data_IF_476947541064
#
_entry.id   IF_476947541064
#
_cell.length_a   1.000
_cell.length_b   1.000
_cell.length_c   1.000
_cell.angle_alpha   90.00
_cell.angle_beta   90.00
_cell.angle_gamma   90.00
#
_symmetry.space_group_name_H-M   'P 1'
#
loop_
_entity.id
_entity.type
_entity.pdbx_description
1 polymer ?
#
# COMPACT_ATOMS: atom_id res chain seq x y z
N UNK A 1 -13.23 -9.60 5.18
CA UNK A 1 -11.65 -8.67 5.36
C UNK A 1 -10.57 -9.37 5.15
N UNK A 2 -9.28 -9.00 4.77
CA UNK A 2 -8.10 -9.73 3.96
C UNK A 2 -7.06 -8.75 5.09
N UNK A 3 -6.46 -10.03 5.77
CA UNK A 3 -4.65 -9.25 6.35
C UNK A 3 -4.06 -10.35 6.11
N UNK A 4 -2.54 -10.18 6.23
CA UNK A 4 -1.63 -10.75 6.43
C UNK A 4 -0.92 -10.73 7.39
N UNK A 5 -0.33 -12.17 8.06
CA UNK A 5 0.03 -12.40 9.19
C UNK A 5 1.88 -12.28 8.56
N UNK A 6 2.14 -10.97 8.91
CA UNK A 6 3.15 -10.25 8.51
C UNK A 6 4.38 -11.62 8.87
N UNK A 7 4.96 -12.17 10.32
CA UNK A 7 5.62 -13.51 10.14
C UNK A 7 5.87 -14.33 9.29
N UNK A 8 4.70 -14.61 8.70
CA UNK A 8 4.49 -15.49 7.43
C UNK A 8 4.84 -15.47 5.98
N UNK A 9 5.05 -13.65 6.26
CA UNK A 9 4.87 -13.60 4.66
C UNK A 9 6.23 -13.58 4.02
N UNK A 10 6.36 -14.29 2.80
CA UNK A 10 7.33 -14.90 2.45
C UNK A 10 7.39 -14.20 1.03
N UNK A 11 8.22 -13.57 0.42
CA UNK A 11 7.90 -13.01 -0.69
C UNK A 11 8.20 -13.88 -2.01
N UNK A 12 6.94 -14.19 -3.01
CA UNK A 12 6.91 -15.07 -3.97
C UNK A 12 7.87 -14.95 -5.26
N UNK A 13 8.19 -15.72 -6.38
CA UNK A 13 8.86 -15.58 -7.40
C UNK A 13 8.64 -13.75 -7.79
N UNK A 14 7.38 -13.87 -8.44
CA UNK A 14 6.92 -12.50 -9.23
C UNK A 14 7.95 -11.17 -8.03
N UNK A 15 7.48 -11.20 -7.19
CA UNK A 15 7.61 -10.60 -5.95
C UNK A 15 8.80 -10.01 -5.98
N UNK A 16 9.93 -11.45 -6.07
CA UNK A 16 10.98 -10.94 -5.73
C UNK A 16 11.79 -10.41 -6.85
N UNK A 17 11.44 -10.78 -8.15
CA UNK A 17 11.96 -10.23 -9.50
C UNK A 17 11.52 -8.76 -9.23
N UNK A 18 10.31 -8.36 -8.81
CA UNK A 18 9.76 -6.48 -8.60
C UNK A 18 10.82 -6.01 -7.44
N UNK A 19 11.28 -6.96 -6.30
CA UNK A 19 12.10 -6.38 -5.42
C UNK A 19 13.64 -5.57 -6.27
N UNK A 20 13.81 -6.94 -6.91
CA UNK A 20 15.24 -6.63 -7.70
C UNK A 20 14.93 -5.62 -8.85
N UNK A 21 13.76 -5.61 -9.60
CA UNK A 21 13.68 -4.24 -10.59
C UNK A 21 13.89 -2.95 -10.06
N UNK A 22 13.19 -2.78 -8.88
CA UNK A 22 13.22 -1.33 -8.45
C UNK A 22 14.33 -1.54 -7.44
N UNK A 23 15.29 -2.01 -7.10
CA UNK A 23 16.12 -1.84 -5.86
C UNK A 23 17.33 -0.49 -6.39
N UNK A 24 16.92 0.26 -6.96
CA UNK A 24 16.97 1.70 -7.68
C UNK A 24 16.52 2.80 -6.45
N UNK A 25 14.89 2.54 -6.04
CA UNK A 25 14.24 3.40 -5.20
C UNK A 25 14.26 3.00 -3.99
N UNK A 26 15.03 4.23 -3.34
CA UNK A 26 14.94 4.18 -1.54
C UNK A 26 13.25 4.66 -1.31
N UNK A 27 13.48 3.91 -0.45
CA UNK A 27 11.74 3.65 0.61
C UNK A 27 11.72 4.34 2.49
N UNK A 28 11.24 5.54 2.38
CA UNK A 28 11.22 5.80 4.10
C UNK A 28 10.06 5.87 4.66
N UNK A 29 10.17 5.39 5.67
CA UNK A 29 8.86 5.38 6.68
C UNK A 29 8.58 6.91 7.57
N UNK A 30 7.78 7.87 7.50
CA UNK A 30 7.46 9.04 8.18
C UNK A 30 6.16 9.16 8.83
N UNK A 31 6.26 9.55 9.83
CA UNK A 31 4.96 10.20 10.74
C UNK A 31 4.52 11.35 9.94
N UNK A 32 5.25 12.18 9.35
CA UNK A 32 4.70 13.49 9.16
C UNK A 32 4.94 13.67 7.52
N UNK A 33 3.78 14.16 7.27
CA UNK A 33 4.04 14.65 5.49
C UNK A 33 4.40 15.69 5.28
N UNK A 34 5.98 15.28 4.84
CA UNK A 34 6.84 16.06 4.10
C UNK A 34 6.37 16.65 2.49
N UNK A 35 6.33 18.09 2.67
CA UNK A 35 5.96 18.73 0.84
C UNK A 35 4.62 18.09 0.67
N UNK A 36 3.64 18.46 1.15
CA UNK A 36 2.29 18.54 0.79
C UNK A 36 2.18 18.91 -0.91
N UNK A 37 2.41 19.68 -0.80
CA UNK A 37 2.33 20.41 -2.46
C UNK A 37 2.93 19.31 -3.63
N UNK A 38 3.78 18.84 -3.38
CA UNK A 38 4.34 17.93 -4.09
C UNK A 38 3.37 16.50 -4.52
N UNK A 39 3.13 16.00 -3.00
CA UNK A 39 1.70 14.92 -3.00
C UNK A 39 0.97 15.27 -3.39
N UNK A 40 0.28 16.37 -3.23
CA UNK A 40 -0.84 16.61 -3.80
C UNK A 40 -0.80 16.58 -5.81
N UNK A 41 0.44 17.45 -6.16
CA UNK A 41 0.24 17.16 -8.07
C UNK A 41 0.98 15.79 -8.36
N UNK A 42 1.24 14.96 -7.22
CA UNK A 42 1.47 13.45 -7.39
C UNK A 42 -0.08 12.38 -7.48
N UNK A 43 -0.70 13.30 -6.36
CA UNK A 43 -1.85 12.67 -6.56
C UNK A 43 -3.17 12.78 -7.77
N UNK A 44 -3.06 14.14 -7.97
CA UNK A 44 -4.06 14.91 -9.28
C UNK A 44 -3.55 14.04 -10.48
N UNK A 45 -2.44 14.14 -10.64
CA UNK A 45 -1.57 13.19 -11.82
C UNK A 45 -2.11 11.89 -11.86
N UNK A 46 -1.93 11.38 -10.69
CA UNK A 46 -2.13 9.73 -10.55
C UNK A 46 -4.02 9.90 -10.89
N UNK A 47 -4.86 10.44 -9.72
CA UNK A 47 -6.37 10.16 -10.15
C UNK A 47 -6.91 10.59 -11.59
N UNK A 48 -5.96 11.71 -12.18
CA UNK A 48 -6.41 12.26 -13.93
C UNK A 48 -5.96 10.75 -14.70
N UNK A 49 -4.51 10.11 -14.63
CA UNK A 49 -4.82 9.26 -15.22
C UNK A 49 -5.49 8.07 -15.17
N UNK A 50 -5.57 7.63 -13.82
CA UNK A 50 -6.06 6.07 -13.61
C UNK A 50 -7.67 6.21 -13.02
N UNK A 51 -8.37 7.54 -13.19
CA UNK A 51 -9.70 7.71 -12.87
C UNK A 51 -10.41 8.68 -13.91
N UNK A 52 -9.80 9.31 -14.60
CA UNK A 52 -10.00 10.58 -15.31
C UNK A 52 -10.92 11.74 -14.73
N UNK A 53 -10.37 11.44 -13.61
CA UNK A 53 -11.37 12.83 -12.31
C UNK A 53 -10.23 13.69 -12.15
N UNK A 54 -9.90 15.09 -12.51
CA UNK A 54 -9.81 15.83 -11.59
C UNK A 54 -9.95 15.95 -10.07
N UNK A 55 -9.07 16.27 -9.22
CA UNK A 55 -9.22 16.26 -7.93
C UNK A 55 -9.15 17.51 -7.83
N UNK A 56 -9.50 18.37 -6.64
CA UNK A 56 -8.86 19.77 -5.74
C UNK A 56 -8.46 19.44 -4.47
N UNK A 57 -7.15 20.73 -4.37
CA UNK A 57 -6.47 20.25 -2.81
C UNK A 57 -7.34 20.40 -1.64
N UNK A 58 -8.63 21.11 -1.75
CA UNK A 58 -9.34 20.48 -0.58
C UNK A 58 -10.05 19.13 -0.18
N UNK A 59 -10.21 18.29 -1.35
CA UNK A 59 -10.82 16.87 -1.71
C UNK A 59 -9.83 15.75 -1.16
N UNK A 60 -8.56 16.83 -1.29
CA UNK A 60 -7.46 15.49 -1.02
C UNK A 60 -6.92 15.51 0.47
N UNK A 61 -6.84 16.98 0.86
CA UNK A 61 -6.53 17.47 2.30
C UNK A 61 -8.07 16.68 2.89
N UNK A 62 -9.10 16.91 2.70
CA UNK A 62 -9.84 15.94 3.24
C UNK A 62 -10.08 14.71 3.51
N UNK A 63 -9.47 14.14 2.60
CA UNK A 63 -9.44 12.71 2.70
C UNK A 63 -8.14 11.91 2.93
N UNK A 64 -7.26 12.29 2.71
CA UNK A 64 -5.77 11.98 3.10
C UNK A 64 -4.86 12.61 4.43
N UNK A 65 -5.09 13.95 4.72
CA UNK A 65 -4.11 14.65 5.15
C UNK A 65 -5.66 15.13 6.81
N UNK A 66 -6.30 14.16 7.28
CA UNK A 66 -7.07 14.75 8.08
C UNK A 66 -6.53 13.86 9.66
N UNK A 67 -6.39 14.51 10.46
CA UNK A 67 -5.90 13.98 11.90
C UNK A 67 -6.42 12.78 11.85
N UNK A 68 -7.18 11.91 11.94
CA UNK A 68 -8.03 10.48 12.02
C UNK A 68 -7.28 9.81 11.81
N UNK A 69 -6.47 9.79 10.26
CA UNK A 69 -6.31 9.04 9.26
C UNK A 69 -5.68 9.47 8.34
N UNK A 70 -4.63 9.44 7.49
CA UNK A 70 -3.20 8.66 8.08
C UNK A 70 -2.39 8.46 8.96
N UNK A 71 -1.90 7.68 9.77
CA UNK A 71 -0.49 8.07 10.79
C UNK A 71 1.16 7.74 10.42
N UNK A 72 1.01 7.21 9.08
CA UNK A 72 2.30 6.73 8.72
C UNK A 72 2.47 7.07 7.16
N UNK A 73 3.36 7.41 6.85
CA UNK A 73 3.72 7.37 5.10
C UNK A 73 4.72 6.85 4.71
N UNK A 74 4.28 6.17 3.25
CA UNK A 74 5.79 5.49 2.79
C UNK A 74 6.16 6.06 1.91
N UNK A 75 7.49 6.49 1.65
CA UNK A 75 7.91 7.73 0.71
C UNK A 75 8.51 6.88 -0.22
N UNK A 76 8.53 6.90 -1.93
CA UNK A 76 9.68 6.47 -2.55
C UNK A 76 9.91 7.51 -3.70
N UNK A 77 11.43 6.69 -3.42
CA UNK A 77 12.64 8.22 -3.97
C UNK A 77 12.87 7.34 -5.31
N UNK A 78 13.54 8.16 -6.46
CA UNK A 78 14.17 8.08 -7.26
C UNK A 78 15.03 8.56 -7.43
N UNK A 79 16.37 8.58 -7.94
CA UNK A 79 17.97 9.35 -7.58
C UNK A 79 16.73 11.05 -6.88
N UNK A 80 16.79 10.76 -6.25
CA UNK A 80 16.17 12.07 -5.16
C UNK A 80 14.99 12.09 -5.23
N UNK A 81 13.98 12.11 -6.10
CA UNK A 81 12.94 12.53 -6.79
C UNK A 81 11.63 11.58 -6.10
N UNK A 82 10.94 12.67 -5.21
CA UNK A 82 9.52 11.50 -5.24
C UNK A 82 8.48 10.83 -6.19
N UNK A 83 8.48 9.60 -5.92
CA UNK A 83 7.98 9.08 -7.54
C UNK A 83 6.46 8.70 -6.84
N UNK A 84 6.92 7.54 -5.41
CA UNK A 84 5.34 7.44 -5.04
C UNK A 84 4.96 7.34 -3.51
N UNK A 85 3.79 7.32 -2.92
CA UNK A 85 3.48 7.74 -1.65
C UNK A 85 2.24 7.13 -1.68
N UNK A 86 2.79 6.09 -0.22
CA UNK A 86 1.24 5.45 0.37
C UNK A 86 1.08 5.95 1.65
N UNK A 87 -0.15 6.15 2.17
CA UNK A 87 -1.18 7.09 2.85
C UNK A 87 -1.21 5.29 4.23
N UNK A 88 -0.76 5.43 5.19
CA UNK A 88 -0.86 3.94 5.82
C UNK A 88 -1.31 4.45 7.42
N UNK A 89 -2.31 4.07 7.73
CA UNK A 89 -2.59 3.72 8.92
C UNK A 89 -1.99 2.46 9.89
N UNK A 90 -1.49 3.07 10.91
CA UNK A 90 -1.01 2.02 11.90
C UNK A 90 -1.67 2.16 13.09
N UNK A 91 -2.24 0.75 13.61
CA UNK A 91 -2.82 0.71 14.75
C UNK A 91 -2.04 -0.15 15.93
N UNK A 92 -2.46 -0.31 16.96
CA UNK A 92 -1.29 -1.27 17.97
C UNK A 92 -0.61 -2.48 17.51
N UNK A 93 -1.58 -3.24 16.93
CA UNK A 93 -0.96 -4.68 16.11
C UNK A 93 -0.86 -4.48 14.49
N UNK A 94 -1.54 -3.74 14.04
CA UNK A 94 -1.09 -4.06 12.71
C UNK A 94 -0.65 -2.45 11.61
N UNK A 95 -0.37 -2.41 10.71
CA UNK A 95 -0.41 -1.63 9.44
C UNK A 95 -1.32 -1.66 8.38
N UNK A 96 -2.42 -0.80 8.06
CA UNK A 96 -3.35 -0.37 7.25
C UNK A 96 -2.89 -0.04 5.90
N UNK A 97 -2.78 0.13 4.56
CA UNK A 97 -2.69 0.78 3.50
C UNK A 97 -4.03 1.70 3.26
N UNK A 98 -4.47 2.77 3.37
CA UNK A 98 -5.41 3.34 2.99
C UNK A 98 -5.32 3.61 1.82
N UNK A 99 -4.28 4.35 0.90
CA UNK A 99 -3.82 4.53 -0.20
C UNK A 99 -3.02 4.99 -0.30
N UNK A 100 -2.86 4.72 -1.93
CA UNK A 100 -1.26 4.79 -2.65
C UNK A 100 -1.30 5.20 -4.12
N UNK A 101 -0.66 6.74 -4.43
CA UNK A 101 -0.37 6.86 -5.41
C UNK A 101 1.23 7.11 -6.07
N UNK A 102 1.40 7.38 -7.05
CA UNK A 102 2.78 7.30 -7.45
C UNK A 102 2.24 8.43 -9.26
N UNK A 103 3.89 8.77 -9.41
CA UNK A 103 3.75 9.75 -10.89
C UNK A 103 3.70 8.22 -11.98
N UNK A 104 2.71 9.11 -12.99
CA UNK A 104 1.95 7.84 -13.45
C UNK A 104 3.55 7.35 -15.38
N UNK A 105 4.67 7.93 -15.37
CA UNK A 105 5.00 7.76 -16.04
C UNK A 105 6.35 6.42 -15.50
N UNK A 106 6.06 6.16 -13.97
CA UNK A 106 6.35 4.76 -13.56
C UNK A 106 5.33 3.72 -13.28
N UNK A 107 4.41 3.71 -14.21
CA UNK A 107 3.49 2.39 -14.16
C UNK A 107 4.21 1.06 -14.32
N UNK A 108 5.13 0.85 -15.26
CA UNK A 108 5.65 -0.30 -15.57
C UNK A 108 6.83 -0.31 -14.63
N UNK A 109 6.43 -0.14 -13.49
CA UNK A 109 7.32 -0.38 -12.42
C UNK A 109 6.67 -1.26 -11.50
N UNK A 110 5.16 -1.35 -11.29
CA UNK A 110 4.54 -1.61 -10.35
C UNK A 110 4.60 -0.96 -9.01
N UNK A 111 4.64 -0.02 -9.01
CA UNK A 111 5.42 0.90 -7.58
C UNK A 111 3.91 0.35 -6.47
N UNK A 112 2.95 0.30 -6.86
CA UNK A 112 1.69 -0.11 -5.92
C UNK A 112 1.60 -1.16 -5.37
N UNK A 113 2.26 -2.50 -6.06
CA UNK A 113 2.81 -3.99 -5.56
C UNK A 113 3.93 -3.99 -4.95
N UNK A 114 5.04 -2.92 -5.29
CA UNK A 114 6.30 -2.50 -4.80
C UNK A 114 5.65 -2.66 -3.28
N UNK A 115 5.27 -1.19 -3.21
CA UNK A 115 4.79 -0.78 -1.60
C UNK A 115 4.13 -2.30 -0.90
N UNK A 116 3.09 -2.75 -1.29
CA UNK A 116 2.48 -4.03 -0.52
C UNK A 116 4.03 -5.08 0.57
N UNK A 117 5.25 -5.17 -0.44
CA UNK A 117 6.39 -5.90 -0.07
C UNK A 117 6.95 -5.04 1.02
N UNK A 118 7.37 -3.68 0.92
CA UNK A 118 7.90 -2.86 2.06
C UNK A 118 6.87 -2.51 3.18
N UNK A 119 5.86 -1.76 2.88
CA UNK A 119 5.24 -1.89 3.84
C UNK A 119 4.96 -3.26 5.02
N UNK A 120 4.74 -4.23 4.63
CA UNK A 120 4.94 -5.56 4.91
C UNK A 120 5.99 -6.21 5.86
N UNK A 121 7.23 -5.52 5.24
CA UNK A 121 8.60 -5.78 6.12
C UNK A 121 8.44 -4.60 7.06
N UNK A 122 8.29 -3.11 6.74
CA UNK A 122 8.02 -2.33 7.98
C UNK A 122 7.58 -3.03 8.67
N UNK A 123 6.17 -3.46 8.81
CA UNK A 123 5.15 -3.87 9.44
C UNK A 123 6.16 -4.78 10.03
N UNK A 124 6.80 -5.87 10.04
CA UNK A 124 7.80 -6.74 11.09
C UNK A 124 8.66 -6.06 11.77
N UNK A 125 9.38 -5.38 10.98
CA UNK A 125 10.48 -4.60 11.48
C UNK A 125 10.15 -3.52 12.99
N UNK A 126 8.57 -3.09 13.12
CA UNK A 126 8.22 -2.02 14.09
C UNK A 126 7.22 -3.03 14.99
N UNK A 127 7.50 -4.27 14.49
CA UNK A 127 7.08 -5.28 15.65
C UNK A 127 5.43 -5.75 15.79
N UNK A 128 4.74 -5.26 14.42
CA UNK A 128 3.22 -6.12 13.98
C UNK A 128 3.07 -7.01 13.71
N UNK A 129 1.70 -7.50 13.91
CA UNK A 129 1.51 -8.78 14.18
C UNK A 129 0.99 -8.48 12.77
N UNK A 130 0.06 -7.88 11.65
CA UNK A 130 -0.67 -7.88 10.50
C UNK A 130 -0.49 -7.07 9.72
N UNK A 131 -0.73 -7.30 8.13
CA UNK A 131 -0.72 -5.99 7.29
C UNK A 131 -2.11 -6.29 6.73
N UNK A 132 -2.80 -4.70 6.74
CA UNK A 132 -4.07 -4.92 5.63
C UNK A 132 -3.53 -4.29 4.57
N UNK A 133 -4.08 -5.18 3.51
CA UNK A 133 -3.83 -4.73 2.22
C UNK A 133 -4.93 -3.71 1.46
N UNK A 134 -5.53 -2.81 2.64
CA UNK A 134 -6.96 -1.90 2.47
C UNK A 134 -7.93 -2.56 2.08
N UNK A 135 -9.21 -2.14 2.04
CA UNK A 135 -10.90 -2.41 2.01
C UNK A 135 -10.52 -3.70 0.25
N UNK A 136 -10.95 -4.46 0.78
CA UNK A 136 -10.71 -5.51 -0.29
C UNK A 136 -12.44 -6.45 -0.72
N UNK A 137 -12.58 -6.08 -2.24
CA UNK A 137 -14.01 -6.33 -2.21
C UNK A 137 -13.40 -7.50 -3.51
N UNK A 138 -14.07 -8.71 -3.67
CA UNK A 138 -13.67 -10.11 -3.79
C UNK A 138 -13.81 -10.09 -5.67
N UNK A 139 -15.31 -9.59 -5.56
CA UNK A 139 -15.36 -9.53 -7.35
C UNK A 139 -15.02 -7.97 -8.09
N UNK A 140 -13.76 -7.45 -7.50
CA UNK A 140 -13.60 -6.68 -8.10
C UNK A 140 -12.45 -7.22 -8.95
N UNK A 141 -12.22 -6.75 -10.15
CA UNK A 141 -10.97 -6.59 -11.06
C UNK A 141 -10.08 -6.40 -10.92
N UNK A 142 -10.37 -5.22 -10.27
CA UNK A 142 -8.89 -4.37 -9.96
C UNK A 142 -8.05 -4.64 -8.55
N UNK A 143 -8.98 -5.94 -7.77
CA UNK A 143 -8.66 -6.03 -6.51
C UNK A 143 -7.93 -7.22 -6.71
N UNK A 144 -7.95 -7.85 -7.62
CA UNK A 144 -7.06 -9.34 -7.89
C UNK A 144 -5.73 -9.55 -7.78
N UNK A 145 -4.77 -8.07 -7.83
CA UNK A 145 -3.67 -8.41 -7.15
C UNK A 145 -3.72 -8.61 -5.72
N UNK A 146 -4.43 -9.02 -5.28
CA UNK A 146 -4.13 -8.65 -3.39
C UNK A 146 -4.34 -10.04 -2.92
N UNK A 147 -4.64 -11.24 -4.07
CA UNK A 147 -5.00 -12.69 -3.41
C UNK A 147 -3.34 -13.04 -4.33
N UNK A 148 -2.28 -12.46 -4.67
CA UNK A 148 -0.84 -12.33 -5.22
C UNK A 148 0.09 -12.36 -3.96
N UNK A 149 -0.32 -12.04 -2.89
CA UNK A 149 -0.07 -11.70 -1.92
C UNK A 149 -0.56 -12.60 -0.55
N UNK A 150 0.04 -13.82 -1.39
CA UNK A 150 -0.36 -15.41 -0.27
C UNK A 150 0.55 -15.26 0.87
N UNK A 151 -0.25 -16.16 1.63
CA UNK A 151 -0.53 -16.04 3.27
C UNK A 151 -1.26 -15.41 3.88
N UNK A 152 -2.44 -14.86 3.10
CA UNK A 152 -3.23 -13.93 3.78
C UNK A 152 -4.37 -14.68 4.69
N UNK A 153 -5.33 -14.03 5.31
CA UNK A 153 -6.26 -14.68 6.19
C UNK A 153 -7.82 -13.92 5.43
N UNK A 154 -8.92 -14.16 5.28
CA UNK A 154 -9.71 -13.92 5.02
C UNK A 154 -10.73 -13.89 6.97
N UNK A 155 -11.39 -13.01 6.99
CA UNK A 155 -12.65 -12.68 7.93
C UNK A 155 -13.49 -13.60 7.55
N UNK A 156 -13.97 -15.01 7.92
CA UNK A 156 -15.65 -15.26 7.65
C UNK A 156 -16.20 -14.79 8.92
N UNK A 157 -17.71 -14.05 7.71
CA UNK A 157 -18.18 -13.07 9.14
C UNK A 157 -19.60 -14.05 9.72
N UNK A 158 -19.79 -15.03 9.26
CA UNK A 158 -20.67 -15.93 9.69
C UNK A 158 -19.78 -16.48 11.68
N UNK A 159 -18.62 -17.15 11.58
CA UNK A 159 -18.10 -17.25 12.28
C UNK A 159 -17.30 -16.46 12.81
N UNK A 160 -17.08 -14.97 12.68
CA UNK A 160 -16.53 -14.42 12.78
C UNK A 160 -14.77 -14.81 13.68
N UNK A 161 -14.31 -15.71 12.59
CA UNK A 161 -12.61 -15.74 12.53
C UNK A 161 -11.63 -16.07 11.04
N UNK A 162 -10.55 -15.74 11.89
CA UNK A 162 -9.80 -15.59 10.66
C UNK A 162 -9.28 -17.01 9.86
N UNK A 163 -9.87 -17.37 8.88
CA UNK A 163 -9.25 -18.29 7.84
C UNK A 163 -8.42 -18.32 6.78
N UNK A 164 -6.99 -19.03 7.42
CA UNK A 164 -6.01 -19.39 6.83
C UNK A 164 -6.21 -19.60 5.52
N UNK A 165 -5.61 -18.28 3.90
CA UNK A 165 -5.64 -18.87 2.32
C UNK A 165 -4.42 -19.70 1.93
N UNK A 166 -4.59 -20.96 1.60
CA UNK A 166 -3.52 -21.31 0.84
C UNK A 166 -3.44 -21.25 -0.14
N UNK A 167 -2.68 -21.37 -0.88
CA UNK A 167 -2.20 -21.68 -2.53
C UNK A 167 -2.98 -22.90 -2.87
N UNK A 168 -3.87 -22.80 -3.67
CA UNK A 168 -4.07 -23.99 -4.41
C UNK A 168 -2.94 -24.50 -5.15
N UNK A 169 -2.16 -25.56 -4.72
CA UNK A 169 -0.90 -25.31 -6.14
C UNK A 169 -1.01 -26.17 -7.53
#
# INVERSE_FOLDING_TARGET
PLRIPVSSFIPGKSQRRLIRQNSDIEVIFSGELKNPDLIYSIYEEHSLNRFHRKVTREEFEASLCTQSCPTLYSLYYLKKELVGIGFIDCSSDALSSVYFVYKSGYSERALGNFSIIHEIRYALEIGKKYYYLGYYIEKCSRMVYKSRFYSYEILDWNTKQWIPVSKKR
#
